data_IF_538172526793
#
_entry.id   IF_538172526793
#
_cell.length_a   1.000
_cell.length_b   1.000
_cell.length_c   1.000
_cell.angle_alpha   90.00
_cell.angle_beta   90.00
_cell.angle_gamma   90.00
#
_symmetry.space_group_name_H-M   'P 1'
#
loop_
_entity.id
_entity.type
_entity.pdbx_description
1 polymer ?
#
# COMPACT_ATOMS: atom_id res chain seq x y z
N UNK A 1 29.50 18.38 -4.79
CA UNK A 1 28.68 18.08 -4.36
C UNK A 1 27.72 16.53 -4.36
N UNK A 2 28.15 15.96 -3.90
CA UNK A 2 27.52 14.66 -3.72
C UNK A 2 25.64 14.59 -3.28
N UNK A 3 24.66 14.18 -4.02
CA UNK A 3 23.37 14.12 -3.82
C UNK A 3 23.64 13.54 -2.02
N UNK A 4 22.89 14.39 -1.07
CA UNK A 4 22.47 13.87 -0.37
C UNK A 4 20.81 13.12 -0.68
N UNK A 5 21.03 11.74 -1.00
CA UNK A 5 19.83 10.70 -1.18
C UNK A 5 20.30 9.58 -0.09
N UNK A 6 19.33 10.28 0.75
CA UNK A 6 19.26 9.64 2.30
C UNK A 6 19.28 8.22 1.65
N UNK A 7 19.90 7.03 1.94
CA UNK A 7 19.94 5.49 1.74
C UNK A 7 19.39 4.84 2.61
N UNK A 8 17.99 5.02 2.37
CA UNK A 8 17.36 3.80 2.84
C UNK A 8 17.41 2.45 2.86
N UNK A 9 17.76 1.85 3.67
CA UNK A 9 17.76 -0.12 3.73
C UNK A 9 17.17 -0.55 3.08
N UNK A 10 15.88 -0.36 3.11
CA UNK A 10 14.39 -0.97 2.66
C UNK A 10 14.62 -0.70 0.57
N UNK A 11 14.93 -1.28 0.14
CA UNK A 11 14.71 -0.96 -1.39
C UNK A 11 13.15 -1.18 -1.72
N UNK A 12 12.38 -0.51 -2.46
CA UNK A 12 11.45 -0.79 -2.89
C UNK A 12 11.34 -2.01 -3.83
N UNK A 13 10.64 -3.19 -3.66
CA UNK A 13 10.25 -4.19 -4.56
C UNK A 13 11.06 -4.20 -5.36
N UNK A 14 12.26 -4.48 -5.51
CA UNK A 14 12.63 -4.53 -7.31
C UNK A 14 11.47 -4.89 -8.36
N UNK A 15 11.49 -4.02 -9.22
CA UNK A 15 10.26 -4.22 -10.53
C UNK A 15 10.48 -5.35 -11.51
N UNK A 16 10.18 -6.25 -10.94
CA UNK A 16 10.45 -7.49 -10.73
C UNK A 16 10.52 -8.24 -12.18
N UNK A 17 11.73 -8.78 -13.25
CA UNK A 17 11.10 -9.56 -14.68
C UNK A 17 10.49 -9.76 -14.78
N UNK A 18 9.00 -9.76 -15.42
CA UNK A 18 7.99 -10.47 -15.73
C UNK A 18 8.44 -11.64 -15.33
N UNK A 19 7.63 -12.74 -14.39
CA UNK A 19 7.44 -13.50 -14.07
C UNK A 19 6.65 -14.83 -15.13
N UNK A 20 5.71 -14.13 -15.46
CA UNK A 20 5.04 -14.82 -17.02
C UNK A 20 4.96 -14.00 -18.14
N UNK A 21 4.75 -14.48 -19.41
CA UNK A 21 5.06 -14.09 -20.46
C UNK A 21 4.03 -12.70 -20.79
N UNK A 22 3.69 -11.63 -21.57
CA UNK A 22 3.11 -11.04 -21.40
C UNK A 22 1.93 -11.56 -22.53
N UNK A 23 2.02 -12.37 -23.44
CA UNK A 23 0.56 -13.39 -24.17
C UNK A 23 -0.08 -14.17 -22.92
N UNK A 24 0.62 -14.51 -21.77
CA UNK A 24 -0.16 -15.41 -20.91
C UNK A 24 -1.24 -14.30 -20.11
N UNK A 25 -0.56 -13.02 -19.62
CA UNK A 25 -1.63 -11.84 -19.05
C UNK A 25 -2.30 -11.57 -19.68
N UNK A 26 -2.36 -11.40 -21.13
CA UNK A 26 -3.39 -10.88 -22.41
C UNK A 26 -4.58 -12.16 -22.34
N UNK A 27 -3.99 -13.60 -22.03
CA UNK A 27 -4.49 -14.80 -22.47
C UNK A 27 -5.77 -15.33 -21.37
N UNK A 28 -5.33 -15.00 -20.00
CA UNK A 28 -5.66 -15.26 -18.98
C UNK A 28 -6.25 -14.11 -17.99
N UNK A 29 -5.77 -13.52 -17.82
CA UNK A 29 -5.74 -12.34 -17.21
C UNK A 29 -7.18 -11.27 -17.88
N UNK A 30 -6.40 -10.68 -19.24
CA UNK A 30 -7.32 -9.65 -19.79
C UNK A 30 -8.44 -10.06 -20.91
N UNK A 31 -8.61 -11.46 -21.17
CA UNK A 31 -9.64 -12.21 -21.38
C UNK A 31 -10.41 -12.46 -20.68
N UNK A 32 -12.10 -12.37 -20.92
CA UNK A 32 -12.88 -12.40 -20.31
C UNK A 32 -13.31 -14.51 -20.51
N UNK A 33 -12.98 -15.40 -19.92
CA UNK A 33 -13.18 -16.41 -19.60
C UNK A 33 -14.76 -17.24 -19.74
N UNK A 34 -15.22 -18.28 -19.83
CA UNK A 34 -16.08 -18.38 -19.08
C UNK A 34 -15.85 -19.42 -17.75
N UNK A 35 -16.18 -18.77 -16.76
CA UNK A 35 -15.42 -19.20 -15.48
C UNK A 35 -17.13 -18.35 -14.51
N UNK A 36 -17.56 -19.22 -14.11
CA UNK A 36 -19.04 -18.98 -13.55
C UNK A 36 -18.45 -18.41 -11.99
N UNK A 37 -17.33 -18.15 -11.69
CA UNK A 37 -16.89 -17.00 -10.53
C UNK A 37 -16.50 -15.46 -10.86
N UNK A 38 -16.73 -15.27 -12.35
CA UNK A 38 -16.22 -14.18 -12.66
C UNK A 38 -17.35 -13.12 -13.30
N UNK A 39 -18.05 -12.54 -12.31
CA UNK A 39 -19.31 -12.03 -13.29
C UNK A 39 -18.98 -10.40 -12.31
N UNK A 40 -19.46 -9.74 -12.71
CA UNK A 40 -19.44 -8.36 -12.21
C UNK A 40 -20.76 -7.32 -12.20
N UNK A 41 -21.12 -7.06 -11.49
CA UNK A 41 -22.61 -5.96 -11.71
C UNK A 41 -22.47 -4.89 -12.78
N UNK A 42 -23.59 -4.69 -13.23
CA UNK A 42 -24.13 -3.54 -13.95
C UNK A 42 -24.84 -2.65 -13.67
N UNK A 43 -24.72 -1.27 -13.85
CA UNK A 43 -25.78 -0.89 -13.47
C UNK A 43 -26.98 -0.13 -14.91
N UNK A 44 -27.77 -0.06 -14.40
CA UNK A 44 -28.87 -0.26 -13.13
C UNK A 44 -29.33 -1.48 -13.01
N UNK A 45 -29.09 -2.52 -13.36
CA UNK A 45 -29.75 -4.15 -13.07
C UNK A 45 -28.93 -5.26 -13.93
N UNK A 46 -28.36 -6.17 -13.50
CA UNK A 46 -27.77 -7.01 -14.53
C UNK A 46 -26.30 -7.71 -13.88
N UNK A 47 -26.02 -8.69 -14.72
CA UNK A 47 -24.68 -9.29 -14.16
C UNK A 47 -23.55 -9.57 -15.61
N UNK A 48 -22.79 -8.83 -15.88
CA UNK A 48 -21.84 -9.98 -16.89
C UNK A 48 -20.60 -10.67 -16.70
N UNK A 49 -20.53 -11.27 -17.58
CA UNK A 49 -18.91 -12.53 -17.49
C UNK A 49 -18.21 -11.21 -17.41
N UNK A 50 -17.11 -11.55 -16.75
CA UNK A 50 -15.50 -10.77 -16.34
C UNK A 50 -14.71 -11.40 -17.01
N UNK A 51 -13.91 -10.42 -17.28
CA UNK A 51 -12.29 -11.61 -17.19
C UNK A 51 -11.16 -11.36 -15.86
N UNK A 52 -10.61 -11.91 -15.56
CA UNK A 52 -10.44 -11.48 -14.09
C UNK A 52 -9.52 -10.65 -13.87
N UNK A 53 -8.78 -9.55 -14.30
CA UNK A 53 -8.64 -8.68 -14.25
C UNK A 53 -9.70 -7.74 -14.01
N UNK A 54 -10.64 -7.65 -14.55
CA UNK A 54 -11.87 -6.72 -14.41
C UNK A 54 -12.55 -7.15 -13.16
N UNK A 55 -12.61 -8.42 -12.45
CA UNK A 55 -13.10 -8.55 -11.30
C UNK A 55 -12.01 -7.96 -10.10
N UNK A 56 -10.65 -7.90 -10.32
CA UNK A 56 -10.14 -7.48 -9.48
C UNK A 56 -9.80 -5.93 -9.51
N UNK A 57 -10.33 -5.20 -10.38
CA UNK A 57 -10.64 -4.27 -10.50
C UNK A 57 -11.89 -3.62 -9.72
N UNK A 58 -12.96 -4.17 -10.10
CA UNK A 58 -13.92 -4.05 -8.66
C UNK A 58 -14.03 -4.02 -8.07
N UNK A 59 -13.21 -4.34 -6.98
CA UNK A 59 -12.57 -4.80 -5.80
C UNK A 59 -12.01 -3.35 -4.69
N UNK A 60 -11.64 -2.72 -6.22
CA UNK A 60 -10.86 -1.53 -5.74
C UNK A 60 -11.33 -0.56 -6.21
N UNK A 61 -12.43 -0.09 -6.44
CA UNK A 61 -13.55 0.62 -6.34
C UNK A 61 -14.63 0.76 -7.85
N UNK A 62 -15.78 0.29 -7.19
CA UNK A 62 -16.92 -0.23 -8.41
C UNK A 62 -17.90 0.83 -8.01
N UNK A 63 -19.27 0.53 -8.36
CA UNK A 63 -20.69 0.62 -7.93
C UNK A 63 -21.04 0.51 -6.26
N UNK A 64 -21.00 -0.82 -6.34
CA UNK A 64 -20.72 -1.79 -5.34
C UNK A 64 -19.85 -1.46 -4.58
N UNK A 65 -18.68 -1.02 -4.87
CA UNK A 65 -17.58 -0.32 -3.58
C UNK A 65 -17.11 1.04 -4.10
N UNK A 66 -17.90 2.11 -3.65
CA UNK A 66 -17.84 3.19 -3.57
C UNK A 66 -16.39 4.15 -2.96
N UNK A 67 -16.40 3.29 -1.81
CA UNK A 67 -15.50 3.83 -1.01
C UNK A 67 -14.46 3.00 -1.00
N UNK A 68 -14.02 1.98 -1.42
CA UNK A 68 -12.50 1.28 -1.73
C UNK A 68 -11.99 2.03 -2.33
N UNK A 69 -11.91 2.83 -3.27
CA UNK A 69 -10.86 3.61 -3.92
C UNK A 69 -10.26 4.35 -3.81
N UNK A 70 -10.99 5.21 -2.49
CA UNK A 70 -10.35 6.11 -1.77
C UNK A 70 -9.07 6.02 -0.62
N UNK A 71 -8.77 4.80 -0.63
CA UNK A 71 -8.45 3.86 0.33
C UNK A 71 -7.08 4.03 -0.09
N UNK A 72 -7.07 3.59 -1.69
CA UNK A 72 -5.55 3.24 -2.31
C UNK A 72 -5.10 4.54 -3.09
N UNK A 73 -6.21 5.74 -3.67
CA UNK A 73 -5.71 6.69 -4.41
C UNK A 73 -5.19 7.94 -2.95
N UNK A 74 -4.18 8.74 -3.64
CA UNK A 74 -3.09 9.35 -3.30
C UNK A 74 -3.32 10.38 -2.55
N UNK A 75 -4.20 10.58 -1.28
CA UNK A 75 -4.03 11.93 -0.43
C UNK A 75 -4.03 11.80 0.73
N UNK A 76 -3.64 12.20 1.86
CA UNK A 76 -3.73 14.01 1.80
C UNK A 76 -2.62 14.41 1.72
N UNK A 77 -2.09 15.58 0.29
CA UNK A 77 -0.74 16.15 0.24
C UNK A 77 0.12 15.02 -0.19
N UNK A 78 -0.43 14.72 -0.81
CA UNK A 78 1.05 13.24 -2.03
C UNK A 78 1.52 12.60 -1.12
N UNK A 79 2.09 12.65 -0.25
CA UNK A 79 2.33 12.04 0.76
C UNK A 79 2.36 10.43 1.10
N UNK A 80 1.15 10.36 0.97
CA UNK A 80 0.39 8.72 1.36
C UNK A 80 0.92 7.99 0.12
N UNK A 81 0.40 8.47 -1.18
CA UNK A 81 0.81 8.32 -2.53
C UNK A 81 3.24 7.70 -2.92
N UNK A 82 2.78 8.90 -2.45
CA UNK A 82 4.90 8.73 -2.41
C UNK A 82 5.48 7.52 -1.38
N UNK A 83 5.29 8.00 -0.50
CA UNK A 83 5.02 6.47 0.97
C UNK A 83 4.52 5.03 0.39
N UNK A 84 3.72 5.36 -0.62
CA UNK A 84 3.35 3.78 -1.20
C UNK A 84 3.89 3.38 -2.58
N UNK A 85 4.79 4.51 -2.85
CA UNK A 85 5.45 4.03 -4.20
C UNK A 85 6.83 4.28 -4.36
N UNK A 86 7.31 4.26 -3.16
CA UNK A 86 8.84 4.07 -2.70
C UNK A 86 9.59 5.41 -2.70
N UNK A 87 8.73 6.06 -2.07
CA UNK A 87 9.33 7.92 -2.60
C UNK A 87 8.97 8.46 -0.70
N UNK A 88 9.69 9.64 -0.53
CA UNK A 88 9.93 10.11 0.48
C UNK A 88 8.61 11.44 0.82
N UNK A 89 8.12 11.36 1.95
CA UNK A 89 7.25 11.91 2.02
C UNK A 89 7.29 13.63 1.51
N UNK A 90 9.26 13.51 2.10
CA UNK A 90 9.38 15.29 1.80
C UNK A 90 11.19 15.14 1.36
N UNK A 91 11.44 15.77 0.66
CA UNK A 91 12.79 16.02 0.18
C UNK A 91 13.67 16.59 1.29
N UNK A 92 14.73 16.15 2.13
CA UNK A 92 15.79 16.28 2.51
C UNK A 92 16.21 18.14 2.24
N UNK A 93 16.34 18.70 1.35
CA UNK A 93 16.88 19.69 1.26
C UNK A 93 15.80 20.70 1.40
N UNK A 94 14.54 20.42 0.81
CA UNK A 94 13.18 21.00 1.43
C UNK A 94 12.84 21.20 3.22
N UNK A 95 13.16 19.84 3.66
CA UNK A 95 12.95 20.10 5.17
C UNK A 95 13.82 21.26 5.83
N UNK A 96 15.51 20.91 5.34
CA UNK A 96 16.08 21.91 5.93
C UNK A 96 16.13 23.62 6.10
N UNK A 97 15.23 23.82 4.72
CA UNK A 97 15.54 25.12 3.82
C UNK A 97 14.10 25.43 4.79
N UNK A 98 12.99 25.10 5.60
CA UNK A 98 12.41 25.65 5.53
C UNK A 98 11.67 25.93 7.38
N UNK A 99 10.60 26.85 7.09
CA UNK A 99 10.66 27.04 8.83
C UNK A 99 10.31 25.97 9.68
N UNK A 100 10.98 26.39 11.21
CA UNK A 100 10.65 25.22 12.28
C UNK A 100 9.31 25.12 12.47
N UNK A 101 8.15 26.13 12.53
CA UNK A 101 6.81 25.53 12.13
C UNK A 101 6.45 24.65 10.99
N UNK A 102 6.81 24.63 9.89
CA UNK A 102 6.79 23.98 8.83
C UNK A 102 7.64 22.56 8.90
N UNK A 103 8.41 22.16 9.53
CA UNK A 103 9.52 21.20 9.75
C UNK A 103 8.48 20.25 10.39
N UNK A 104 7.62 20.98 11.55
CA UNK A 104 6.92 20.84 12.87
C UNK A 104 5.46 20.17 12.27
N UNK A 105 4.85 20.54 10.91
CA UNK A 105 3.83 20.24 10.64
C UNK A 105 4.33 19.25 9.94
N UNK A 106 5.08 19.12 9.17
CA UNK A 106 5.60 17.98 8.12
C UNK A 106 5.91 16.65 8.54
N UNK A 107 6.06 16.44 10.03
CA UNK A 107 6.10 15.69 10.73
C UNK A 107 5.00 14.79 11.26
N UNK A 108 4.47 16.17 11.90
CA UNK A 108 2.98 15.80 12.22
C UNK A 108 2.24 15.29 10.73
N UNK A 109 1.84 15.63 9.79
CA UNK A 109 1.33 14.80 8.74
C UNK A 109 2.01 13.57 8.44
N UNK A 110 3.08 13.00 8.38
CA UNK A 110 3.50 11.93 8.29
C UNK A 110 2.76 10.99 9.70
N UNK A 111 2.93 11.65 10.79
CA UNK A 111 2.13 10.92 11.72
C UNK A 111 0.43 10.89 11.87
N UNK A 112 -0.44 11.83 10.71
CA UNK A 112 -1.41 11.94 9.80
C UNK A 112 -1.83 10.69 9.45
N UNK A 113 -1.10 10.45 8.65
CA UNK A 113 -1.40 9.35 7.33
C UNK A 113 -1.33 7.84 8.42
N UNK A 114 -0.64 7.69 9.33
CA UNK A 114 -0.87 6.53 10.13
C UNK A 114 -2.08 6.39 11.02
N UNK A 115 -2.41 7.21 11.42
CA UNK A 115 -3.71 7.56 11.88
C UNK A 115 -5.17 7.17 11.18
N UNK A 116 -4.60 7.53 9.97
CA UNK A 116 -5.43 7.68 9.19
C UNK A 116 -5.89 6.39 8.38
N UNK A 117 -4.82 5.60 8.60
CA UNK A 117 -4.53 4.40 7.42
C UNK A 117 -5.11 3.41 8.84
N UNK A 118 -4.75 3.93 9.95
CA UNK A 118 -5.63 2.71 11.56
C UNK A 118 -6.92 3.31 11.72
N UNK A 119 -7.41 3.99 11.51
CA UNK A 119 -9.01 4.61 11.18
C UNK A 119 -9.50 3.54 11.82
N UNK A 120 -10.53 3.40 12.67
CA UNK A 120 -11.82 2.57 12.87
C UNK A 120 -12.68 2.08 11.57
N UNK A 121 -12.50 3.06 10.77
CA UNK A 121 -13.95 2.76 9.40
C UNK A 121 -12.63 2.69 8.05
N UNK A 122 -11.09 3.10 8.05
CA UNK A 122 -10.87 2.75 6.96
C UNK A 122 -9.88 1.51 7.16
N UNK A 123 -9.52 0.99 7.99
CA UNK A 123 -8.53 -0.31 8.41
C UNK A 123 -9.23 -1.74 7.89
N UNK A 124 -10.74 -1.60 8.06
CA UNK A 124 -11.63 -2.39 7.54
C UNK A 124 -11.49 -2.51 6.63
N UNK A 125 -12.44 -1.82 5.87
CA UNK A 125 -12.16 -1.32 4.80
C UNK A 125 -10.74 -1.51 3.21
N UNK A 126 -9.77 -1.33 3.69
CA UNK A 126 -8.64 -1.81 3.47
C UNK A 126 -8.81 -3.37 3.39
N UNK A 127 -9.03 -3.93 4.39
CA UNK A 127 -9.22 -5.39 4.77
C UNK A 127 -9.97 -5.80 3.79
N UNK A 128 -11.44 -5.19 3.41
CA UNK A 128 -12.36 -5.83 2.95
C UNK A 128 -11.85 -6.00 0.88
N UNK A 129 -10.97 -5.23 0.78
CA UNK A 129 -10.23 -4.91 -0.41
C UNK A 129 -9.25 -6.01 -0.33
N UNK A 130 -8.59 -6.16 0.31
CA UNK A 130 -7.20 -7.11 0.45
C UNK A 130 -8.07 -8.82 0.31
N UNK A 131 -8.86 -8.60 1.47
CA UNK A 131 -9.69 -10.44 1.23
C UNK A 131 -10.49 -10.43 0.20
N UNK A 132 -10.77 -9.95 -0.35
CA UNK A 132 -11.30 -9.77 -1.65
C UNK A 132 -10.92 -10.50 -2.87
N UNK A 133 -9.81 -9.85 -2.94
CA UNK A 133 -8.84 -9.88 -4.02
C UNK A 133 -7.98 -11.25 -3.55
N UNK A 134 -7.81 -11.30 -2.77
CA UNK A 134 -7.08 -12.78 -1.78
C UNK A 134 -7.68 -13.72 -2.32
N UNK A 135 -9.30 -13.98 -2.07
CA UNK A 135 -10.21 -15.02 -2.55
C UNK A 135 -10.48 -15.21 -3.87
N UNK A 136 -10.44 -14.14 -4.35
CA UNK A 136 -10.24 -14.19 -5.77
C UNK A 136 -8.91 -14.82 -6.59
N UNK A 137 -7.83 -14.26 -5.98
CA UNK A 137 -6.28 -15.12 -6.49
C UNK A 137 -6.46 -16.19 -6.56
N UNK A 138 -6.90 -17.04 -5.15
CA UNK A 138 -7.13 -17.79 -4.91
C UNK A 138 -7.77 -19.00 -5.70
N UNK A 139 -9.24 -18.47 -6.01
CA UNK A 139 -9.76 -18.70 -7.35
C UNK A 139 -9.46 -19.54 -8.33
N UNK A 140 -8.93 -18.10 -8.61
CA UNK A 140 -7.73 -18.33 -10.04
C UNK A 140 -6.85 -19.86 -10.08
N UNK A 141 -5.94 -19.49 -8.81
CA UNK A 141 -4.93 -20.50 -9.11
C UNK A 141 -5.57 -21.63 -9.06
N UNK A 142 -6.97 -21.57 -8.63
CA UNK A 142 -7.82 -23.21 -8.56
C UNK A 142 -8.50 -23.65 -9.71
N UNK A 143 -8.86 -22.65 -10.29
CA UNK A 143 -9.49 -22.93 -11.47
C UNK A 143 -7.93 -22.82 -12.51
N UNK A 144 -7.15 -22.51 -12.32
CA UNK A 144 -5.94 -22.30 -13.80
C UNK A 144 -5.35 -23.76 -13.91
N UNK A 145 -5.15 -24.67 -12.34
CA UNK A 145 -4.34 -25.33 -12.29
C UNK A 145 -5.37 -26.95 -12.93
N UNK A 146 -6.80 -26.32 -13.28
CA UNK A 146 -7.75 -27.28 -13.79
C UNK A 146 -7.80 -27.49 -15.30
N UNK A 147 -7.08 -26.03 -15.81
CA UNK A 147 -7.69 -25.75 -17.91
C UNK A 147 -5.93 -26.73 -17.85
N UNK A 148 -6.78 -27.05 -18.96
CA UNK A 148 -5.96 -27.97 -19.94
C UNK A 148 -5.32 -27.38 -21.05
N UNK A 149 -4.03 -27.85 -21.27
CA UNK A 149 -3.66 -26.81 -21.92
C UNK A 149 -2.69 -25.13 -21.74
N UNK A 150 -2.55 -24.93 -20.37
CA UNK A 150 -2.72 -23.90 -19.86
C UNK A 150 -0.54 -23.48 -20.39
N UNK A 151 0.12 -24.54 -20.23
CA UNK A 151 1.42 -24.60 -20.93
C UNK A 151 2.47 -23.55 -20.35
N UNK A 152 2.05 -22.90 -19.20
CA UNK A 152 3.03 -22.22 -18.63
C UNK A 152 2.52 -22.46 -17.03
N UNK A 153 3.76 -23.16 -16.50
CA UNK A 153 3.96 -23.08 -14.81
C UNK A 153 4.06 -21.47 -14.31
N UNK A 154 2.92 -20.86 -13.37
CA UNK A 154 2.97 -19.75 -12.52
C UNK A 154 3.14 -20.33 -11.28
N UNK A 155 3.67 -18.75 -10.86
CA UNK A 155 3.69 -19.28 -9.42
C UNK A 155 2.25 -18.81 -9.02
N UNK A 156 1.37 -18.99 -7.24
CA UNK A 156 0.48 -19.09 -6.74
C UNK A 156 0.58 -17.01 -6.91
N UNK A 157 -0.78 -17.06 -7.63
CA UNK A 157 -1.22 -15.49 -7.31
C UNK A 157 -1.54 -14.81 -6.03
N UNK A 158 -2.32 -16.06 -5.28
CA UNK A 158 -2.22 -16.10 -3.98
C UNK A 158 -1.30 -15.48 -2.93
N UNK A 159 -0.22 -16.45 -3.02
CA UNK A 159 0.94 -16.09 -2.56
C UNK A 159 1.67 -15.02 -2.72
N UNK A 160 1.71 -14.32 -3.99
CA UNK A 160 2.16 -13.16 -4.47
C UNK A 160 1.60 -11.87 -4.27
N UNK A 161 0.16 -12.24 -3.85
CA UNK A 161 -0.52 -10.99 -3.55
C UNK A 161 -0.41 -10.90 -1.83
N UNK A 162 -0.36 -11.82 -1.30
CA UNK A 162 0.25 -11.72 0.22
C UNK A 162 1.59 -11.22 0.22
N UNK A 163 2.05 -11.60 -0.31
CA UNK A 163 3.90 -10.97 -0.13
C UNK A 163 3.69 -9.73 -0.80
N UNK A 164 3.39 -9.59 -1.52
CA UNK A 164 3.27 -7.93 -2.10
C UNK A 164 2.65 -7.26 -1.16
N UNK A 165 1.72 -7.22 -0.91
CA UNK A 165 1.26 -6.28 0.24
C UNK A 165 1.32 -6.36 1.66
N UNK A 166 2.22 -7.47 2.34
CA UNK A 166 3.42 -7.49 3.14
C UNK A 166 4.63 -6.15 2.61
N UNK A 167 5.14 -6.63 1.98
CA UNK A 167 6.44 -5.82 1.21
C UNK A 167 5.90 -4.39 1.09
N UNK A 168 4.66 -4.07 0.52
CA UNK A 168 4.32 -3.12 0.51
C UNK A 168 4.00 -2.16 1.69
N UNK A 169 3.29 -2.94 3.01
CA UNK A 169 3.16 -2.15 4.27
C UNK A 169 4.69 -1.67 4.95
N UNK A 170 5.27 -3.01 5.03
CA UNK A 170 6.25 -2.84 5.66
C UNK A 170 7.80 -1.67 5.06
N UNK A 171 7.62 -1.66 3.62
CA UNK A 171 8.61 -0.67 2.94
C UNK A 171 7.93 0.73 3.85
N UNK A 172 6.37 1.00 3.27
CA UNK A 172 6.09 1.97 4.00
C UNK A 172 6.25 2.66 5.36
N UNK A 173 6.16 1.76 6.55
CA UNK A 173 6.52 1.68 7.87
C UNK A 173 8.20 1.56 8.12
N UNK A 174 8.96 0.99 7.59
CA UNK A 174 10.98 1.63 7.53
C UNK A 174 10.98 2.73 6.94
N UNK A 175 10.35 3.32 5.69
CA UNK A 175 10.97 4.93 5.61
C UNK A 175 10.20 5.45 6.20
N UNK A 176 9.17 5.64 6.73
CA UNK A 176 8.69 6.54 7.76
C UNK A 176 9.32 7.37 9.12
N UNK A 177 10.13 5.93 9.47
CA UNK A 177 10.72 5.39 10.71
C UNK A 177 12.55 6.08 10.47
N UNK A 178 12.63 6.05 9.35
CA UNK A 178 14.02 6.36 8.93
C UNK A 178 13.97 7.49 8.70
N UNK A 179 12.52 8.54 8.17
CA UNK A 179 12.51 9.84 7.76
C UNK A 179 12.35 10.36 8.88
N UNK A 180 11.23 9.82 10.07
CA UNK A 180 11.18 10.62 11.39
C UNK A 180 12.57 10.66 12.02
N UNK A 181 13.71 9.26 11.84
CA UNK A 181 14.71 9.55 12.96
C UNK A 181 15.44 10.44 12.06
N UNK A 182 15.86 10.98 10.77
CA UNK A 182 16.31 11.92 10.13
C UNK A 182 15.79 13.20 9.92
N UNK A 183 14.70 13.70 10.05
CA UNK A 183 13.71 14.48 10.92
C UNK A 183 14.37 15.54 12.25
N UNK A 184 14.57 14.21 12.83
CA UNK A 184 14.73 14.68 14.32
C UNK A 184 15.76 14.89 14.74
N UNK A 185 17.29 13.72 13.73
CA UNK A 185 18.50 14.78 13.89
C UNK A 185 19.12 15.88 13.14
N UNK A 186 17.71 16.52 12.36
CA UNK A 186 18.02 17.66 11.21
C UNK A 186 17.54 18.41 11.94
N UNK A 187 16.51 18.93 12.88
CA UNK A 187 15.60 19.65 13.20
C UNK A 187 16.24 20.81 13.68
N UNK A 188 15.76 21.99 12.83
CA UNK A 188 16.36 23.18 13.67
C UNK A 188 15.20 23.78 14.86
N UNK A 189 14.08 23.65 15.04
CA UNK A 189 12.85 23.69 16.19
C UNK A 189 13.19 23.59 17.17
N UNK A 190 13.94 22.13 17.78
CA UNK A 190 14.89 21.53 18.83
C UNK A 190 15.92 22.33 19.71
N UNK A 191 16.39 23.47 18.98
CA UNK A 191 17.62 23.84 19.69
C UNK A 191 17.92 25.01 20.50
N UNK A 192 16.49 25.38 20.38
CA UNK A 192 15.67 26.08 21.17
C UNK A 192 14.55 26.27 22.34
N UNK A 193 14.41 24.95 22.48
CA UNK A 193 13.45 24.04 23.82
C UNK A 193 14.19 22.85 24.37
N UNK A 194 14.81 23.50 25.09
CA UNK A 194 15.96 22.57 26.34
C UNK A 194 15.20 22.03 27.61
N UNK A 195 14.19 22.79 27.39
CA UNK A 195 13.09 22.35 28.84
C UNK A 195 11.98 21.10 28.46
N UNK A 196 11.43 21.10 27.37
CA UNK A 196 10.78 19.75 27.54
C UNK A 196 10.99 18.60 26.46
N UNK A 197 11.03 17.70 27.26
CA UNK A 197 11.56 16.41 26.13
C UNK A 197 10.75 16.12 24.92
N UNK A 198 11.85 15.87 23.71
CA UNK A 198 11.08 16.18 22.75
C UNK A 198 10.07 14.72 22.75
N UNK A 199 8.74 14.75 22.41
CA UNK A 199 7.90 13.58 21.83
C UNK A 199 8.52 13.15 20.90
N UNK A 200 8.83 11.67 20.78
CA UNK A 200 9.03 10.79 19.25
C UNK A 200 7.70 9.78 19.46
N UNK A 201 7.67 9.72 17.88
CA UNK A 201 6.45 9.72 16.92
C UNK A 201 6.96 7.70 16.75
N UNK A 202 6.82 6.87 17.88
CA UNK A 202 7.01 5.60 17.84
C UNK A 202 6.27 4.80 16.26
N UNK A 203 6.55 4.60 15.33
CA UNK A 203 5.97 3.65 14.08
C UNK A 203 6.22 2.22 14.54
N UNK A 204 5.19 1.62 15.14
CA UNK A 204 5.39 -0.30 15.73
C UNK A 204 5.40 -0.76 14.09
N UNK A 205 4.07 -0.37 12.95
CA UNK A 205 3.98 -0.89 11.83
C UNK A 205 2.68 -2.03 11.80
N UNK A 206 2.62 -2.20 10.22
CA UNK A 206 1.62 -3.19 10.17
C UNK A 206 1.59 -4.66 10.29
N UNK A 207 0.43 -5.29 10.22
CA UNK A 207 0.36 -6.91 10.62
C UNK A 207 -0.76 -7.16 9.53
N UNK A 208 -0.37 -7.97 8.52
CA UNK A 208 -1.49 -8.58 7.84
C UNK A 208 -1.21 -9.74 8.16
N UNK A 209 -2.33 -10.56 9.09
CA UNK A 209 -2.25 -12.41 8.52
C UNK A 209 -3.30 -12.74 7.63
N UNK A 210 -3.52 -14.44 8.08
CA UNK A 210 -4.00 -15.02 7.04
C UNK A 210 -6.04 -14.65 7.55
N UNK A 211 -5.99 -13.75 8.54
CA UNK A 211 -7.34 -12.67 8.37
C UNK A 211 -6.18 -11.33 8.50
N UNK A 212 -6.84 -10.06 8.11
CA UNK A 212 -6.61 -8.76 8.12
C UNK A 212 -6.50 -8.24 9.70
N UNK A 213 -5.68 -9.17 10.62
CA UNK A 213 -5.76 -8.49 12.18
C UNK A 213 -4.78 -7.89 12.16
N UNK A 214 -4.80 -6.65 12.75
CA UNK A 214 -4.11 -5.46 12.96
C UNK A 214 -3.60 -5.42 14.31
N UNK A 215 -2.91 -5.45 14.70
CA UNK A 215 -2.13 -4.49 16.03
C UNK A 215 -1.38 -3.75 15.09
N UNK A 216 -1.38 -1.94 15.02
CA UNK A 216 -1.22 -0.82 14.38
C UNK A 216 -0.84 -0.01 16.02
N UNK A 217 0.48 0.32 16.74
CA UNK A 217 0.94 1.13 17.84
C UNK A 217 1.61 2.16 17.09
N UNK A 218 1.08 3.22 16.37
CA UNK A 218 1.69 4.52 16.33
C UNK A 218 1.68 5.31 17.68
N UNK A 219 2.59 4.52 18.54
CA UNK A 219 2.44 5.77 19.95
C UNK A 219 2.93 7.09 20.06
N UNK A 220 2.80 8.44 19.97
CA UNK A 220 3.07 9.41 20.14
C UNK A 220 3.94 8.98 21.99
N UNK A 221 5.07 9.01 21.91
CA UNK A 221 5.58 8.36 23.55
C UNK A 221 6.46 10.36 23.42
N UNK A 222 6.00 10.53 24.69
CA UNK A 222 6.38 11.68 25.54
C UNK A 222 6.98 11.58 26.25
#
# INVERSE_FOLDING_TARGET
MDELRLKFDSPMPANPTPKVPSSWTRQWIKTAKTNPMWIIKIYPSGTRWASFGEVIVAELGSEEHPDRLTIFQSRPNLKKGSMFTGNEPTSPTKYETTSSDEQLQLVKEMGMIFSYLNHKDIWPKYCAVYEAIYDHMGDFDTWYSTQQGAGTTIPSLLKEWREYNRLVLDSMVHRARDTETWMYNNKEYFKYEESHAPSKICFQGFRVSSGCELSVVARLTY
#
